data_IF_544154756598
#
_entry.id   IF_544154756598
#
_cell.length_a   1.000
_cell.length_b   1.000
_cell.length_c   1.000
_cell.angle_alpha   90.00
_cell.angle_beta   90.00
_cell.angle_gamma   90.00
#
_symmetry.space_group_name_H-M   'P 1'
#
loop_
_entity.id
_entity.type
_entity.pdbx_description
1 polymer ?
#
# COMPACT_ATOMS: atom_id res chain seq x y z
N UNK A 1 -21.76 -4.94 1.37
CA UNK A 1 -22.34 -3.99 0.95
C UNK A 1 -22.04 -3.73 -0.58
N UNK A 2 -23.02 -3.96 -1.32
CA UNK A 2 -22.86 -3.42 -2.82
C UNK A 2 -22.42 -2.04 -3.04
N UNK A 3 -21.12 -1.77 -3.69
CA UNK A 3 -20.82 -0.73 -4.08
C UNK A 3 -21.35 -0.03 -5.24
N UNK A 4 -21.87 0.76 -5.14
CA UNK A 4 -22.60 1.75 -6.00
C UNK A 4 -21.95 2.35 -6.93
N UNK A 5 -21.77 1.96 -7.94
CA UNK A 5 -20.68 2.04 -9.18
C UNK A 5 -21.35 3.40 -10.02
N UNK A 6 -20.68 5.04 -9.57
CA UNK A 6 -20.87 6.18 -10.29
C UNK A 6 -20.46 6.14 -11.69
N UNK A 7 -20.99 6.50 -12.78
CA UNK A 7 -20.55 6.63 -14.49
C UNK A 7 -19.65 7.88 -14.51
N UNK A 8 -18.18 7.50 -14.80
CA UNK A 8 -17.16 7.70 -15.01
C UNK A 8 -15.82 8.08 -14.02
N UNK A 9 -16.73 7.35 -12.91
CA UNK A 9 -15.88 6.94 -11.57
C UNK A 9 -14.21 6.45 -11.78
N UNK A 10 -13.27 6.54 -11.40
CA UNK A 10 -11.79 5.92 -11.77
C UNK A 10 -11.68 5.28 -10.54
N UNK A 11 -11.88 4.10 -10.09
CA UNK A 11 -11.33 3.46 -8.91
C UNK A 11 -10.28 2.89 -8.86
N UNK A 12 -9.05 2.50 -10.09
CA UNK A 12 -8.20 2.01 -10.65
C UNK A 12 -7.30 2.62 -9.54
N UNK A 13 -6.92 3.17 -8.86
CA UNK A 13 -6.39 3.82 -8.32
C UNK A 13 -6.32 3.31 -6.48
N UNK A 14 -7.42 3.59 -6.31
CA UNK A 14 -7.69 3.13 -4.98
C UNK A 14 -7.95 1.50 -5.08
N UNK A 15 -8.25 0.56 -6.00
CA UNK A 15 -8.19 -0.72 -5.62
C UNK A 15 -6.79 -1.08 -5.80
N UNK A 16 -5.99 -0.44 -6.40
CA UNK A 16 -4.46 -0.87 -6.43
C UNK A 16 -3.74 -0.19 -5.07
N UNK A 17 -4.12 0.93 -4.44
CA UNK A 17 -4.16 1.03 -3.10
C UNK A 17 -4.54 0.21 -1.78
N UNK A 18 -4.98 -0.39 -2.06
CA UNK A 18 -6.04 -1.33 -1.27
C UNK A 18 -5.44 -2.59 -1.67
N UNK A 19 -5.23 -3.24 -3.08
CA UNK A 19 -4.74 -4.54 -2.77
C UNK A 19 -3.30 -4.34 -2.03
N UNK A 20 -2.84 -3.13 -2.68
CA UNK A 20 -0.95 -2.85 -1.92
C UNK A 20 -1.00 -2.98 -0.21
N UNK A 21 -1.98 -2.61 0.23
CA UNK A 21 -2.30 -2.34 2.11
C UNK A 21 -2.67 -4.25 2.32
N UNK A 22 -3.69 -4.85 1.37
CA UNK A 22 -3.76 -6.06 1.97
C UNK A 22 -2.13 -7.16 1.74
N UNK A 23 -1.49 -7.10 0.32
CA UNK A 23 -0.30 -7.78 0.31
C UNK A 23 0.56 -7.15 1.02
N UNK A 24 0.87 -6.01 1.73
CA UNK A 24 1.91 -5.18 2.68
C UNK A 24 1.77 -6.38 3.86
N UNK A 25 -0.14 -6.38 4.48
CA UNK A 25 -0.24 -6.91 5.68
C UNK A 25 0.17 -8.74 5.16
N UNK A 26 -0.32 -8.95 4.44
CA UNK A 26 0.22 -10.44 4.14
C UNK A 26 1.62 -11.39 4.33
N UNK A 27 2.27 -10.41 3.53
CA UNK A 27 3.47 -10.74 3.27
C UNK A 27 4.56 -10.36 4.66
N UNK A 28 4.32 -8.98 5.42
CA UNK A 28 4.81 -8.93 6.59
C UNK A 28 4.57 -9.93 7.63
N UNK A 29 3.21 -10.87 7.84
CA UNK A 29 3.10 -11.97 8.46
C UNK A 29 4.07 -13.27 8.01
N UNK A 30 4.14 -12.99 6.96
CA UNK A 30 4.82 -14.16 5.49
C UNK A 30 6.64 -14.24 6.50
N UNK A 31 7.37 -13.01 6.48
CA UNK A 31 8.48 -12.85 6.67
C UNK A 31 8.94 -12.72 7.65
N UNK A 32 8.02 -12.47 8.71
CA UNK A 32 8.16 -12.69 10.39
C UNK A 32 8.21 -13.80 10.16
N UNK A 33 7.38 -14.88 10.12
CA UNK A 33 7.49 -16.56 10.69
C UNK A 33 9.03 -17.10 9.77
N UNK A 34 8.86 -17.00 8.50
CA UNK A 34 10.07 -16.98 7.71
C UNK A 34 11.37 -16.82 8.40
N UNK A 35 11.56 -15.64 9.36
CA UNK A 35 12.75 -15.44 9.50
C UNK A 35 12.67 -15.92 10.78
N UNK A 36 11.74 -16.16 11.49
CA UNK A 36 12.18 -17.26 13.36
C UNK A 36 12.41 -18.21 12.49
N UNK A 37 11.87 -19.17 11.42
CA UNK A 37 12.25 -20.56 11.14
C UNK A 37 13.84 -20.07 10.39
N UNK A 38 14.57 -19.75 10.12
CA UNK A 38 15.44 -19.51 9.41
C UNK A 38 16.37 -18.67 10.47
N UNK A 39 16.18 -18.47 11.41
CA UNK A 39 16.60 -17.87 12.71
C UNK A 39 17.24 -19.69 14.17
N UNK A 40 16.08 -20.41 13.72
CA UNK A 40 16.10 -21.70 14.16
C UNK A 40 16.99 -22.99 13.59
N UNK A 41 16.94 -22.75 11.98
CA UNK A 41 17.21 -23.49 11.06
C UNK A 41 18.35 -23.01 10.12
N UNK A 42 19.34 -22.55 10.59
CA UNK A 42 20.14 -21.94 9.62
C UNK A 42 20.71 -22.46 8.49
N UNK A 43 21.08 -23.31 8.71
CA UNK A 43 21.35 -24.32 7.60
C UNK A 43 20.68 -24.70 6.29
N UNK A 44 19.18 -24.54 6.29
CA UNK A 44 18.30 -24.22 5.45
C UNK A 44 17.98 -22.66 5.06
N UNK A 45 18.38 -22.54 4.01
CA UNK A 45 18.63 -21.43 3.27
C UNK A 45 17.57 -21.24 2.84
N UNK A 46 17.01 -21.89 2.29
CA UNK A 46 14.97 -21.70 1.93
C UNK A 46 14.50 -20.83 2.55
N UNK A 47 14.24 -21.08 3.70
CA UNK A 47 13.63 -20.07 4.84
C UNK A 47 14.20 -18.51 4.78
N UNK A 48 15.60 -18.57 4.63
CA UNK A 48 16.21 -16.80 4.50
C UNK A 48 15.41 -16.53 3.20
N UNK A 49 15.77 -16.69 2.04
CA UNK A 49 15.36 -16.66 0.56
C UNK A 49 13.63 -16.11 0.74
N UNK A 50 12.92 -16.95 1.14
CA UNK A 50 11.38 -16.81 1.24
C UNK A 50 11.20 -15.54 2.81
N UNK A 51 11.98 -15.70 3.40
CA UNK A 51 11.80 -14.46 4.34
C UNK A 51 11.88 -12.37 4.17
N UNK A 52 13.08 -13.30 3.13
CA UNK A 52 13.83 -11.64 2.21
C UNK A 52 13.00 -11.38 1.29
N UNK A 53 12.41 -12.47 0.43
CA UNK A 53 11.38 -11.77 -0.86
C UNK A 53 10.09 -11.38 0.07
N UNK A 54 10.01 -11.93 0.77
CA UNK A 54 8.69 -11.62 1.56
C UNK A 54 8.43 -10.24 2.02
N UNK A 55 9.93 -10.02 2.62
CA UNK A 55 10.10 -8.89 3.27
C UNK A 55 10.64 -7.58 2.46
N UNK A 56 10.90 -7.50 1.06
CA UNK A 56 11.30 -6.61 -0.19
C UNK A 56 9.89 -6.70 -0.66
N UNK A 57 8.69 -7.99 -0.44
CA UNK A 57 7.43 -7.48 -0.92
C UNK A 57 6.78 -6.57 -0.41
N UNK A 58 7.02 -6.53 1.03
CA UNK A 58 6.24 -5.88 1.85
C UNK A 58 6.21 -4.61 1.84
N UNK A 59 7.69 -4.25 1.55
CA UNK A 59 8.44 -2.85 1.66
C UNK A 59 8.04 -2.30 0.28
N UNK A 60 7.92 -2.87 -0.93
CA UNK A 60 7.48 -2.11 -2.12
C UNK A 60 6.03 -2.23 -1.97
N UNK A 61 5.30 -2.48 -1.70
CA UNK A 61 3.36 -2.59 -1.19
C UNK A 61 3.24 -1.14 -0.32
N UNK A 62 4.36 -0.99 0.94
CA UNK A 62 4.07 -0.04 1.88
C UNK A 62 4.29 1.19 0.97
N UNK A 63 5.59 1.34 -0.35
CA UNK A 63 5.98 2.27 -0.49
C UNK A 63 4.89 2.80 -1.78
N UNK A 64 4.15 1.85 -2.63
CA UNK A 64 3.09 1.71 -3.44
C UNK A 64 2.14 2.45 -2.77
N UNK A 65 1.63 2.39 -0.97
CA UNK A 65 0.42 2.52 -0.92
C UNK A 65 0.88 4.05 -0.54
N UNK A 66 1.77 4.44 -0.24
CA UNK A 66 2.39 6.23 0.29
C UNK A 66 1.95 6.58 -1.35
N UNK A 67 2.36 6.23 -2.11
CA UNK A 67 2.67 6.51 -3.48
C UNK A 67 1.23 6.77 -4.45
N UNK A 68 0.30 5.52 -4.11
CA UNK A 68 -0.98 6.13 -4.71
C UNK A 68 -2.13 6.82 -3.70
N UNK A 69 -1.85 7.17 -2.67
CA UNK A 69 -2.53 8.52 -1.63
C UNK A 69 -1.79 9.69 -2.35
N UNK A 70 -0.57 9.42 -2.20
CA UNK A 70 -0.36 10.96 -2.84
C UNK A 70 -0.77 10.97 -4.42
N UNK A 71 -0.73 10.01 -5.32
CA UNK A 71 -1.65 10.38 -6.41
C UNK A 71 -2.75 10.65 -6.58
N UNK A 72 -3.35 9.94 -5.61
CA UNK A 72 -5.48 10.51 -5.29
C UNK A 72 -5.36 12.03 -5.12
N UNK A 73 -4.93 12.26 -4.13
CA UNK A 73 -4.50 13.69 -3.45
C UNK A 73 -4.08 14.71 -4.78
N UNK A 74 -2.84 14.55 -5.04
CA UNK A 74 -2.41 15.07 -6.52
C UNK A 74 -3.35 15.60 -7.67
N UNK A 75 -3.85 14.28 -8.10
CA UNK A 75 -5.07 14.45 -9.20
C UNK A 75 -5.87 14.72 -8.94
N UNK A 76 -6.42 15.14 -7.28
CA UNK A 76 -7.84 15.88 -6.86
C UNK A 76 -8.99 14.74 -7.46
N UNK A 77 -9.27 13.45 -7.00
CA UNK A 77 -9.95 12.65 -7.81
C UNK A 77 -10.62 12.53 -6.34
N UNK A 78 -11.82 13.43 -6.13
CA UNK A 78 -12.73 13.65 -5.75
C UNK A 78 -13.63 12.22 -4.97
N UNK A 79 -13.70 11.60 -6.16
CA UNK A 79 -14.51 10.44 -5.90
C UNK A 79 -13.92 9.31 -4.63
N UNK A 80 -13.17 9.74 -4.03
CA UNK A 80 -12.47 9.31 -2.74
C UNK A 80 -13.10 10.29 -1.50
N UNK A 81 -13.25 9.89 -0.62
CA UNK A 81 -13.36 9.98 0.14
C UNK A 81 -13.11 10.92 0.84
N UNK A 82 -11.55 10.92 1.33
CA UNK A 82 -10.29 11.96 1.56
C UNK A 82 -10.02 12.90 1.05
N UNK A 83 -10.02 12.45 -0.38
CA UNK A 83 -9.37 13.83 -1.29
C UNK A 83 -10.54 14.93 -0.87
N UNK A 84 -12.15 14.27 -1.04
CA UNK A 84 -13.45 15.39 -0.57
C UNK A 84 -13.42 16.40 0.73
N UNK A 85 -12.52 15.73 1.60
CA UNK A 85 -12.36 15.92 3.25
C UNK A 85 -11.54 16.78 3.34
N UNK A 86 -9.88 16.97 2.61
CA UNK A 86 -9.16 17.47 2.94
C UNK A 86 -8.44 18.42 1.67
N UNK A 87 -8.82 17.67 0.28
CA UNK A 87 -8.48 18.80 -0.23
C UNK A 87 -9.26 20.17 -0.40
N UNK A 88 -8.59 21.02 -0.10
CA UNK A 88 -8.73 22.58 0.02
C UNK A 88 -8.41 22.99 -1.71
N UNK A 89 -8.71 23.66 -2.51
CA UNK A 89 -8.39 23.99 -4.01
C UNK A 89 -6.71 25.00 -3.68
N UNK A 90 -6.75 25.77 -2.50
CA UNK A 90 -6.07 26.51 -1.74
C UNK A 90 -4.66 26.05 -1.18
N UNK A 91 -4.34 25.10 -1.27
CA UNK A 91 -2.86 24.66 -0.36
C UNK A 91 -1.62 24.48 -1.00
N UNK A 92 -0.74 25.43 -1.01
CA UNK A 92 0.21 25.52 -1.45
C UNK A 92 1.01 23.62 -1.38
N UNK A 93 1.74 23.18 -2.68
CA UNK A 93 2.35 21.93 -2.62
C UNK A 93 3.32 22.16 -1.73
N UNK A 94 3.98 23.20 -1.22
CA UNK A 94 5.50 23.15 -0.27
C UNK A 94 4.44 22.34 1.54
N UNK A 95 3.03 22.07 1.89
CA UNK A 95 2.70 22.06 2.80
C UNK A 95 2.11 20.80 2.96
N UNK A 96 2.27 19.47 2.13
CA UNK A 96 1.93 18.44 1.83
C UNK A 96 2.59 17.51 1.91
N UNK A 97 4.19 17.91 2.22
CA UNK A 97 5.37 16.85 2.15
C UNK A 97 6.02 16.73 3.86
N UNK A 98 5.29 17.95 4.58
CA UNK A 98 5.41 17.85 5.96
C UNK A 98 5.16 17.42 6.93
#
# INVERSE_FOLDING_TARGET
MNEVQFVGENLIYGNLGHLAVVLSFGTALIATFAYLFAANNPENQSWQKIASAAFYTHSVSVIGIVFMLFLIIRLHLFEYHYAWQHSSRDLPLEYMIS
#
